data_IF_726549346057
#
_entry.id   IF_726549346057
#
_cell.length_a   1.000
_cell.length_b   1.000
_cell.length_c   1.000
_cell.angle_alpha   90.00
_cell.angle_beta   90.00
_cell.angle_gamma   90.00
#
_symmetry.space_group_name_H-M   'P 1'
#
loop_
_entity.id
_entity.type
_entity.pdbx_description
1 polymer ?
#
# COMPACT_ATOMS: atom_id res chain seq x y z
N UNK A 1 7.34 3.30 21.00
CA UNK A 1 7.76 1.40 21.37
C UNK A 1 8.16 1.16 19.67
N UNK A 2 7.04 1.28 18.55
CA UNK A 2 8.04 1.11 16.57
C UNK A 2 9.02 1.62 16.31
N UNK A 3 9.38 2.57 17.30
CA UNK A 3 10.51 2.97 17.04
C UNK A 3 12.20 2.80 17.25
N UNK A 4 11.63 1.67 18.43
CA UNK A 4 12.66 1.06 19.26
C UNK A 4 12.77 -0.23 18.41
N UNK A 5 11.95 -1.27 17.80
CA UNK A 5 11.68 -2.14 16.86
C UNK A 5 12.39 -1.57 15.59
N UNK A 6 12.15 -0.68 15.27
CA UNK A 6 13.12 -0.16 13.79
C UNK A 6 14.43 -0.06 13.76
N UNK A 7 14.63 0.49 15.14
CA UNK A 7 16.00 0.59 15.19
C UNK A 7 16.93 -0.63 15.71
N UNK A 8 15.89 -1.79 16.40
CA UNK A 8 16.53 -3.38 16.26
C UNK A 8 16.68 -3.85 14.60
N UNK A 9 15.67 -3.86 13.90
CA UNK A 9 15.56 -4.32 12.56
C UNK A 9 16.72 -3.15 11.78
N UNK A 10 16.65 -1.99 12.02
CA UNK A 10 17.47 -1.32 11.38
C UNK A 10 18.66 -1.75 11.41
N UNK A 11 19.45 -2.05 12.59
CA UNK A 11 20.95 -2.67 12.62
C UNK A 11 20.65 -4.24 12.57
N UNK A 12 20.17 -4.78 11.68
CA UNK A 12 20.55 -6.46 11.29
C UNK A 12 21.74 -6.98 10.52
N UNK A 13 22.25 -5.73 9.61
CA UNK A 13 23.28 -5.90 8.97
C UNK A 13 24.36 -6.49 10.18
N UNK A 14 24.47 -6.20 11.38
CA UNK A 14 25.62 -5.91 12.32
C UNK A 14 25.60 -7.85 12.72
N UNK A 15 24.83 -8.62 12.86
CA UNK A 15 24.83 -9.75 12.48
C UNK A 15 26.06 -10.40 11.75
N UNK A 16 26.43 -9.70 10.50
CA UNK A 16 27.39 -10.48 10.02
C UNK A 16 28.47 -10.35 10.82
N UNK A 17 28.83 -9.67 12.04
CA UNK A 17 29.55 -10.27 13.26
C UNK A 17 29.83 -11.55 13.72
N UNK A 18 28.73 -12.34 13.86
CA UNK A 18 28.60 -13.56 14.20
C UNK A 18 28.24 -14.67 12.67
N UNK A 19 27.42 -14.55 12.16
CA UNK A 19 26.97 -15.42 10.95
C UNK A 19 27.13 -14.54 9.90
N UNK A 20 27.63 -15.01 9.14
CA UNK A 20 28.64 -14.96 7.34
C UNK A 20 27.73 -15.98 6.48
N UNK A 21 27.72 -14.68 5.11
CA UNK A 21 27.00 -15.72 4.03
C UNK A 21 25.97 -16.53 3.72
N UNK A 22 25.54 -17.16 3.75
CA UNK A 22 24.29 -17.59 3.11
C UNK A 22 23.21 -18.24 4.22
N UNK A 23 24.18 -18.01 5.38
CA UNK A 23 22.80 -17.67 6.64
C UNK A 23 22.61 -16.77 7.38
N UNK A 24 23.70 -16.24 6.99
CA UNK A 24 22.89 -14.47 7.23
C UNK A 24 21.86 -13.74 6.18
N UNK A 25 21.64 -14.38 4.96
CA UNK A 25 21.15 -13.84 3.63
C UNK A 25 19.38 -14.35 4.49
N UNK A 26 19.53 -16.28 4.80
CA UNK A 26 18.00 -15.95 5.29
C UNK A 26 17.92 -15.87 6.39
N UNK A 27 18.71 -15.86 7.34
CA UNK A 27 17.75 -15.10 8.85
C UNK A 27 17.41 -13.67 8.60
N UNK A 28 18.50 -13.00 7.83
CA UNK A 28 18.36 -11.50 7.66
C UNK A 28 16.65 -11.51 6.93
N UNK A 29 16.65 -12.03 5.73
CA UNK A 29 15.33 -12.32 4.53
C UNK A 29 14.32 -12.35 5.93
N UNK A 30 13.91 -13.48 6.56
CA UNK A 30 12.97 -13.86 7.01
C UNK A 30 12.44 -12.63 8.53
N UNK A 31 13.55 -12.18 9.07
CA UNK A 31 13.89 -10.43 10.00
C UNK A 31 13.06 -9.49 9.28
N UNK A 32 13.36 -9.30 8.16
CA UNK A 32 13.10 -8.25 7.56
C UNK A 32 11.50 -8.00 6.85
N UNK A 33 10.94 -9.21 6.64
CA UNK A 33 9.77 -9.42 6.51
C UNK A 33 9.02 -9.76 7.57
N UNK A 34 9.18 -10.55 8.60
CA UNK A 34 8.75 -9.60 10.00
C UNK A 34 8.54 -8.60 10.57
N UNK A 35 9.90 -7.85 10.29
CA UNK A 35 10.03 -6.18 10.16
C UNK A 35 8.80 -5.45 9.94
N UNK A 36 8.65 -5.55 8.46
CA UNK A 36 7.41 -5.05 7.19
C UNK A 36 6.28 -5.48 8.17
N UNK A 37 5.82 -6.75 8.49
CA UNK A 37 4.32 -7.08 9.11
C UNK A 37 4.05 -6.30 10.60
N UNK A 38 4.76 -5.69 11.47
CA UNK A 38 4.74 -4.89 12.71
C UNK A 38 4.73 -4.13 12.43
N UNK A 39 5.72 -3.33 11.32
CA UNK A 39 5.32 -1.66 11.31
C UNK A 39 4.26 -1.09 9.74
N UNK A 40 3.81 -1.98 9.35
CA UNK A 40 2.47 -1.74 8.36
C UNK A 40 1.38 -1.48 9.72
N UNK A 41 0.59 -0.16 8.84
CA UNK A 41 -0.14 0.65 9.68
C UNK A 41 0.14 1.13 10.66
N UNK A 42 1.74 1.65 10.87
CA UNK A 42 2.49 1.83 12.08
C UNK A 42 2.67 3.65 11.87
N UNK A 43 2.21 3.99 10.16
CA UNK A 43 2.97 5.23 9.61
C UNK A 43 4.52 5.17 9.33
N UNK A 44 4.80 6.12 8.43
CA UNK A 44 6.14 6.45 7.15
C UNK A 44 7.47 6.46 8.74
N UNK A 45 7.09 6.77 9.45
CA UNK A 45 8.41 7.39 10.45
C UNK A 45 9.21 6.22 10.48
N UNK A 46 8.48 5.33 11.64
CA UNK A 46 8.91 3.95 11.40
C UNK A 46 10.06 3.10 10.31
N UNK A 47 9.38 2.97 9.01
CA UNK A 47 9.84 2.58 7.62
C UNK A 47 11.19 3.85 7.51
N UNK A 48 11.53 4.89 7.67
CA UNK A 48 12.05 5.67 7.58
C UNK A 48 13.69 5.45 8.15
N UNK A 49 13.48 5.42 9.58
CA UNK A 49 14.41 5.20 10.71
C UNK A 49 14.71 3.35 10.25
N UNK A 50 13.88 2.36 10.05
CA UNK A 50 14.94 1.40 9.68
C UNK A 50 15.88 1.09 8.33
N UNK A 51 15.44 2.07 7.33
CA UNK A 51 16.07 1.85 6.25
C UNK A 51 17.14 2.55 6.52
N UNK A 52 17.14 3.92 6.65
CA UNK A 52 18.11 4.89 7.21
C UNK A 52 19.73 3.95 7.81
N UNK A 53 19.18 2.89 8.81
CA UNK A 53 19.89 2.33 9.70
C UNK A 53 19.91 1.05 9.06
N UNK A 54 19.56 0.21 8.07
CA UNK A 54 20.27 -0.57 7.33
C UNK A 54 21.20 -0.38 6.32
N UNK A 55 21.18 0.91 5.77
CA UNK A 55 21.86 1.26 5.17
C UNK A 55 23.01 2.29 5.55
N UNK A 56 23.23 2.73 6.59
CA UNK A 56 24.41 2.85 7.42
C UNK A 56 24.53 2.06 8.74
N UNK A 57 24.39 1.09 8.91
CA UNK A 57 24.77 -0.14 9.01
C UNK A 57 25.45 -1.19 8.14
N UNK A 58 25.11 -1.06 7.02
CA UNK A 58 25.17 -2.09 6.15
C UNK A 58 26.86 -1.68 5.43
N UNK A 59 26.78 -0.20 5.18
CA UNK A 59 28.26 0.62 5.00
C UNK A 59 29.51 0.28 6.01
N UNK A 60 28.64 0.39 7.18
CA UNK A 60 29.94 0.43 8.37
C UNK A 60 30.52 -1.20 8.19
N UNK A 61 29.59 -2.18 8.15
CA UNK A 61 29.81 -3.56 7.69
C UNK A 61 30.77 -3.79 6.47
N UNK A 62 30.82 -2.85 5.24
CA UNK A 62 31.68 -2.76 4.32
C UNK A 62 32.97 -2.19 4.70
N UNK A 63 32.99 -0.97 5.34
CA UNK A 63 34.33 -0.46 5.68
C UNK A 63 34.93 -1.11 6.19
N UNK A 64 34.47 -2.26 7.63
CA UNK A 64 35.27 -3.24 8.34
C UNK A 64 35.29 -4.73 7.40
N UNK A 65 35.08 -4.99 6.15
CA UNK A 65 35.69 -5.79 5.41
C UNK A 65 34.70 -7.12 6.21
N UNK A 66 33.67 -6.45 6.26
CA UNK A 66 32.81 -8.08 6.92
C UNK A 66 31.95 -8.34 6.06
N UNK A 67 31.82 -7.26 5.03
CA UNK A 67 30.47 -7.86 3.97
C UNK A 67 30.93 -7.73 2.62
N UNK A 68 30.29 -8.79 1.96
CA UNK A 68 30.63 -8.88 0.55
C UNK A 68 29.59 -8.94 -0.58
N UNK A 69 30.14 -8.46 -1.92
CA UNK A 69 28.95 -7.58 -2.57
C UNK A 69 27.85 -7.67 -2.63
N UNK A 70 27.77 -9.11 -2.81
CA UNK A 70 25.95 -9.61 -3.07
C UNK A 70 25.22 -9.65 -1.83
N UNK A 71 25.90 -9.73 -0.81
CA UNK A 71 25.14 -9.11 1.10
C UNK A 71 24.99 -7.46 0.67
N UNK A 72 25.79 -6.77 0.44
CA UNK A 72 25.68 -5.24 0.03
C UNK A 72 24.72 -4.98 -0.78
N UNK A 73 24.54 -5.55 -1.93
CA UNK A 73 23.52 -5.82 -3.03
C UNK A 73 22.11 -5.87 -2.25
N UNK A 74 22.11 -6.98 -2.05
CA UNK A 74 20.68 -7.59 -1.16
C UNK A 74 20.17 -6.60 0.11
N UNK A 75 20.86 -5.92 0.91
CA UNK A 75 20.40 -5.39 1.98
C UNK A 75 20.46 -3.75 1.20
N UNK A 76 20.77 -3.38 -0.03
CA UNK A 76 20.14 -2.16 -0.68
C UNK A 76 19.45 -2.49 -1.34
N UNK A 77 18.83 -3.16 -2.39
CA UNK A 77 17.95 -3.29 -2.64
C UNK A 77 16.47 -3.23 -1.17
N UNK A 78 16.94 -4.51 -0.46
CA UNK A 78 15.86 -4.37 0.82
C UNK A 78 15.88 -2.93 1.56
N UNK A 79 16.29 -2.27 1.45
CA UNK A 79 16.16 -0.68 1.87
C UNK A 79 15.82 0.19 0.92
N UNK A 80 15.34 -0.19 -0.77
CA UNK A 80 14.87 1.04 -1.70
C UNK A 80 13.73 0.02 -0.61
N UNK A 81 12.90 -1.12 -1.25
CA UNK A 81 11.47 -1.83 -0.68
C UNK A 81 11.16 -0.98 0.70
N UNK A 82 11.86 -0.90 1.57
CA UNK A 82 11.18 -0.32 3.07
C UNK A 82 10.81 1.19 2.60
N UNK A 83 12.02 2.05 1.81
CA UNK A 83 11.80 3.22 1.59
C UNK A 83 10.02 3.03 0.77
N UNK A 84 9.97 2.39 -0.24
CA UNK A 84 8.94 2.56 -0.75
C UNK A 84 7.55 2.33 0.14
N UNK A 85 7.95 1.15 1.13
CA UNK A 85 6.62 1.02 1.70
C UNK A 85 6.62 2.39 2.57
N UNK A 86 7.84 2.99 3.13
CA UNK A 86 7.26 4.46 4.21
C UNK A 86 6.59 5.15 3.53
N UNK A 87 6.89 5.48 1.61
CA UNK A 87 6.31 6.22 0.83
C UNK A 87 4.80 6.39 0.67
N UNK A 88 4.50 4.75 1.03
CA UNK A 88 2.91 3.99 0.84
C UNK A 88 1.90 5.26 2.26
N UNK A 89 3.02 4.29 3.33
CA UNK A 89 2.28 4.72 4.62
C UNK A 89 2.43 6.24 5.23
N UNK A 90 2.99 6.65 4.32
CA UNK A 90 3.23 8.44 4.74
C UNK A 90 1.94 9.48 3.82
N UNK A 91 0.88 8.38 2.46
CA UNK A 91 0.43 9.39 2.10
C UNK A 91 -0.53 8.90 3.17
N UNK A 92 -1.02 7.80 3.75
CA UNK A 92 -1.87 7.91 4.85
C UNK A 92 -1.54 8.85 6.44
N UNK A 93 -0.63 8.83 6.43
CA UNK A 93 -0.15 9.89 7.72
C UNK A 93 -0.03 11.32 6.95
N UNK A 94 -0.14 11.58 5.91
CA UNK A 94 -0.58 13.02 5.44
C UNK A 94 -2.94 13.15 5.76
N UNK A 95 -3.03 11.96 5.79
CA UNK A 95 -4.21 11.86 5.51
C UNK A 95 -4.89 11.73 7.21
N UNK A 96 -4.29 11.49 7.86
CA UNK A 96 -4.57 11.68 9.07
C UNK A 96 -4.40 12.76 9.63
N UNK A 97 -3.12 13.61 8.81
CA UNK A 97 -2.98 15.03 9.47
C UNK A 97 -4.30 15.94 9.30
N UNK A 98 -4.04 15.65 8.23
CA UNK A 98 -5.33 16.40 7.36
C UNK A 98 -6.72 16.11 8.34
N UNK A 99 -7.18 15.19 8.57
CA UNK A 99 -8.11 14.61 9.35
C UNK A 99 -8.27 15.45 11.03
N UNK A 100 -6.91 15.65 11.44
CA UNK A 100 -6.63 16.30 12.59
C UNK A 100 -6.85 17.86 12.53
N UNK A 101 -6.43 18.40 11.45
CA UNK A 101 -6.35 19.42 11.60
C UNK A 101 -7.82 19.98 11.18
N UNK A 102 -8.60 19.45 10.40
CA UNK A 102 -10.60 19.71 10.47
C UNK A 102 -11.02 19.21 11.60
N UNK A 103 -10.39 19.07 12.60
CA UNK A 103 -10.81 19.17 13.59
C UNK A 103 -11.70 17.44 14.53
N UNK A 104 -11.37 16.65 13.76
CA UNK A 104 -11.56 14.88 14.02
C UNK A 104 -10.63 14.48 14.94
N UNK A 105 -11.06 13.38 15.48
CA UNK A 105 -10.44 12.68 16.50
C UNK A 105 -9.50 11.47 15.88
N UNK A 106 -8.57 11.04 15.56
CA UNK A 106 -7.78 10.17 15.24
C UNK A 106 -7.92 8.29 15.47
N UNK A 107 -8.67 8.26 16.53
CA UNK A 107 -9.03 6.97 17.18
C UNK A 107 -9.53 6.10 16.85
N UNK A 108 -10.72 6.44 15.70
CA UNK A 108 -11.48 5.71 15.13
C UNK A 108 -11.66 5.85 13.80
N UNK A 109 -10.95 5.80 13.14
CA UNK A 109 -10.55 6.38 11.71
C UNK A 109 -9.89 4.66 11.20
N UNK A 110 -10.64 3.91 9.95
CA UNK A 110 -10.05 3.03 9.81
C UNK A 110 -9.35 3.83 8.07
N UNK A 111 -8.46 3.03 7.69
CA UNK A 111 -7.45 3.39 6.93
C UNK A 111 -7.33 2.56 5.71
N UNK A 112 -7.34 2.59 4.10
CA UNK A 112 -7.13 1.50 3.30
C UNK A 112 -6.20 2.54 2.12
N UNK A 113 -5.99 1.82 1.02
CA UNK A 113 -5.08 2.10 0.17
C UNK A 113 -5.84 1.94 -1.06
N UNK A 114 -6.49 2.77 -1.94
CA UNK A 114 -6.90 2.36 -2.82
C UNK A 114 -6.69 3.04 -3.98
N UNK A 115 -7.21 3.09 -5.60
CA UNK A 115 -6.76 3.62 -6.44
C UNK A 115 -8.21 4.13 -7.01
N UNK A 116 -7.75 5.54 -7.20
CA UNK A 116 -8.63 6.86 -7.70
C UNK A 116 -8.95 6.77 -8.84
N UNK A 117 -10.15 7.47 -9.83
CA UNK A 117 -10.44 7.65 -10.26
C UNK A 117 -11.89 8.94 -10.26
N UNK A 118 -11.75 9.80 -11.11
CA UNK A 118 -12.76 11.03 -11.36
C UNK A 118 -13.64 10.65 -12.30
N UNK A 119 -14.98 10.32 -11.97
CA UNK A 119 -16.01 9.97 -12.88
C UNK A 119 -16.31 7.79 -13.00
N UNK A 120 -17.71 8.09 -13.90
CA UNK A 120 -17.78 6.58 -14.23
C UNK A 120 -16.40 6.53 -15.32
N UNK A 121 -16.12 5.25 -14.51
CA UNK A 121 -15.14 4.60 -15.60
C UNK A 121 -15.85 3.22 -16.00
N UNK A 122 -16.69 3.26 -17.15
CA UNK A 122 -17.30 2.31 -17.82
C UNK A 122 -16.45 1.16 -18.40
N UNK A 123 -15.04 1.28 -18.75
CA UNK A 123 -14.05 0.45 -18.95
C UNK A 123 -12.90 -0.22 -18.50
N UNK A 124 -12.71 -1.03 -17.93
CA UNK A 124 -11.38 -2.03 -17.35
C UNK A 124 -10.21 -1.07 -18.35
N UNK A 125 -10.38 -0.71 -19.71
CA UNK A 125 -8.81 -0.06 -20.11
C UNK A 125 -8.76 0.93 -19.77
N UNK A 126 -9.77 1.77 -19.27
CA UNK A 126 -9.81 3.19 -18.33
C UNK A 126 -8.86 3.13 -17.05
N UNK A 127 -9.10 1.83 -16.52
CA UNK A 127 -8.50 1.84 -15.39
C UNK A 127 -6.62 2.04 -15.67
N UNK A 128 -5.92 2.29 -16.24
CA UNK A 128 -4.79 3.27 -16.50
C UNK A 128 -4.26 4.04 -15.86
N UNK A 129 -5.04 4.84 -16.06
CA UNK A 129 -4.67 6.06 -15.56
C UNK A 129 -5.40 6.41 -14.04
N UNK A 130 -5.55 5.50 -12.87
CA UNK A 130 -5.48 5.64 -11.57
C UNK A 130 -4.47 6.12 -11.17
N UNK A 131 -5.04 6.89 -10.02
CA UNK A 131 -4.19 7.71 -9.21
C UNK A 131 -4.33 6.72 -7.70
N UNK A 132 -2.98 6.36 -6.83
CA UNK A 132 -3.24 5.88 -5.56
C UNK A 132 -3.50 7.22 -4.74
N UNK A 133 -4.63 6.17 -3.80
CA UNK A 133 -5.13 7.29 -2.91
C UNK A 133 -5.40 6.68 -1.43
N UNK A 134 -5.33 7.47 -0.34
CA UNK A 134 -5.81 6.88 0.65
C UNK A 134 -7.13 7.21 1.04
N UNK A 135 -7.83 6.27 1.43
CA UNK A 135 -9.21 6.30 2.05
C UNK A 135 -9.43 5.88 3.60
N UNK A 136 -10.02 6.88 4.03
CA UNK A 136 -10.34 6.78 5.25
C UNK A 136 -11.87 7.03 5.80
N UNK A 137 -12.37 6.37 6.46
CA UNK A 137 -13.66 5.85 7.19
C UNK A 137 -13.86 5.96 8.20
N UNK A 138 -14.81 6.85 8.86
CA UNK A 138 -15.41 6.30 10.59
C UNK A 138 -16.74 6.66 10.56
N UNK A 139 -16.50 6.84 11.54
CA UNK A 139 -19.17 7.22 12.17
C UNK A 139 -18.59 8.75 11.59
N UNK A 140 -17.94 9.61 11.49
CA UNK A 140 -18.01 11.12 11.01
C UNK A 140 -18.37 11.41 9.93
N UNK A 141 -17.97 10.50 9.00
CA UNK A 141 -17.55 10.24 7.46
C UNK A 141 -16.25 10.01 6.99
N UNK A 142 -16.28 10.29 5.83
CA UNK A 142 -15.34 10.09 5.15
C UNK A 142 -13.81 10.54 4.17
N UNK A 143 -12.72 10.23 4.39
CA UNK A 143 -11.90 11.30 3.97
C UNK A 143 -10.71 10.60 2.98
N UNK A 144 -10.36 11.26 1.83
CA UNK A 144 -9.13 10.79 1.24
C UNK A 144 -8.67 11.68 0.32
N UNK A 145 -7.49 11.19 0.49
CA UNK A 145 -6.78 12.07 -0.42
C UNK A 145 -6.02 11.27 -1.41
N UNK A 146 -5.29 12.15 -2.58
CA UNK A 146 -5.04 11.23 -4.16
C UNK A 146 -4.27 12.72 -4.65
N UNK A 147 -3.74 12.12 -5.05
CA UNK A 147 -2.57 13.11 -6.73
C UNK A 147 -3.23 12.99 -8.22
N UNK A 148 -3.05 14.66 -7.94
CA UNK A 148 -4.18 15.02 -8.81
C UNK A 148 -3.13 15.60 -9.84
N UNK A 149 -2.49 15.33 -11.02
CA UNK A 149 -0.99 15.87 -11.67
C UNK A 149 -0.37 15.91 -10.78
N UNK A 150 0.34 17.45 -10.47
CA UNK A 150 1.32 17.99 -9.27
C UNK A 150 0.95 18.05 -7.90
N UNK A 151 -0.67 17.87 -7.86
CA UNK A 151 -0.96 18.39 -6.44
C UNK A 151 -2.04 17.47 -5.63
N UNK A 152 -1.91 17.54 -4.48
CA UNK A 152 -2.64 16.70 -3.58
C UNK A 152 -3.85 16.94 -3.33
N UNK A 153 -4.67 16.69 -4.39
CA UNK A 153 -6.27 16.70 -3.55
C UNK A 153 -6.87 15.79 -2.72
N UNK A 154 -6.93 16.70 -1.43
CA UNK A 154 -7.90 16.08 -0.19
C UNK A 154 -9.04 16.69 0.55
N UNK A 155 -9.93 15.55 0.68
CA UNK A 155 -11.15 15.76 0.71
C UNK A 155 -11.84 15.15 1.95
N UNK A 156 -12.65 15.81 2.81
CA UNK A 156 -13.50 15.28 4.03
C UNK A 156 -14.93 15.24 3.12
N UNK A 157 -16.00 14.51 3.52
CA UNK A 157 -17.27 13.84 3.13
C UNK A 157 -18.07 14.04 4.60
N UNK A 158 -19.14 14.93 4.82
CA UNK A 158 -19.65 14.22 5.77
C UNK A 158 -21.04 12.86 5.20
N UNK A 159 -21.73 12.15 6.03
CA UNK A 159 -22.11 11.02 5.16
C UNK A 159 -23.68 11.80 4.69
N UNK A 160 -24.05 13.15 5.58
CA UNK A 160 -25.12 13.78 5.07
C UNK A 160 -25.06 14.53 3.66
N UNK A 161 -24.07 14.60 3.66
CA UNK A 161 -23.63 15.31 2.05
C UNK A 161 -23.96 14.11 0.58
N UNK A 162 -23.65 12.54 1.10
CA UNK A 162 -23.97 11.59 0.19
C UNK A 162 -25.10 11.52 -0.16
N UNK A 163 -25.60 11.74 -1.47
CA UNK A 163 -26.95 11.45 -1.89
C UNK A 163 -26.90 9.95 -2.24
N UNK A 164 -25.87 9.24 -3.01
CA UNK A 164 -25.66 7.91 -3.27
C UNK A 164 -24.28 7.26 -3.27
N UNK A 165 -24.57 5.85 -2.42
CA UNK A 165 -23.16 4.88 -3.07
C UNK A 165 -23.52 3.60 -2.99
N UNK A 166 -22.81 3.28 -3.80
CA UNK A 166 -22.77 1.52 -4.66
C UNK A 166 -21.67 0.70 -4.84
N UNK A 167 -21.48 -0.57 -4.85
CA UNK A 167 -20.63 -1.23 -5.66
C UNK A 167 -21.07 -1.50 -7.07
N UNK A 168 -19.90 -1.18 -7.84
CA UNK A 168 -20.25 -2.11 -8.96
C UNK A 168 -18.63 -2.75 -9.47
N UNK A 169 -19.51 -3.93 -10.49
CA UNK A 169 -18.53 -4.56 -11.08
C UNK A 169 -18.15 -4.48 -12.20
N UNK A 170 -16.81 -3.97 -12.40
CA UNK A 170 -16.42 -3.89 -14.29
C UNK A 170 -15.90 -5.57 -14.61
N UNK A 171 -16.29 -5.82 -15.86
CA UNK A 171 -16.01 -6.50 -16.50
C UNK A 171 -15.47 -7.20 -18.14
N UNK A 172 -14.35 -7.18 -18.17
CA UNK A 172 -13.73 -7.09 -19.16
C UNK A 172 -13.49 -8.47 -19.97
N UNK A 173 -14.03 -9.11 -21.03
CA UNK A 173 -13.60 -10.26 -21.85
C UNK A 173 -12.08 -10.20 -21.88
N UNK A 174 -11.32 -11.67 -21.88
CA UNK A 174 -9.94 -11.87 -21.68
C UNK A 174 -9.73 -13.30 -22.88
N UNK A 175 -8.70 -12.63 -23.90
CA UNK A 175 -8.61 -13.95 -24.71
C UNK A 175 -7.69 -14.99 -23.84
N UNK A 176 -8.07 -16.21 -24.41
CA UNK A 176 -7.68 -17.55 -23.34
C UNK A 176 -6.36 -17.32 -23.31
N UNK A 177 -5.28 -17.50 -22.09
CA UNK A 177 -4.18 -17.42 -21.89
C UNK A 177 -3.68 -19.06 -22.39
N UNK A 178 -2.97 -19.22 -23.63
CA UNK A 178 -2.31 -20.45 -24.08
C UNK A 178 -0.92 -20.16 -23.39
N UNK A 179 -0.46 -21.26 -22.24
CA UNK A 179 1.16 -21.25 -22.13
C UNK A 179 2.25 -21.19 -23.00
N UNK A 180 3.21 -20.45 -23.00
CA UNK A 180 4.32 -19.98 -23.53
C UNK A 180 5.57 -20.91 -23.10
N UNK A 181 6.03 -21.28 -24.22
CA UNK A 181 7.64 -21.95 -23.37
C UNK A 181 8.03 -20.70 -22.42
N UNK A 182 8.51 -19.63 -22.75
CA UNK A 182 8.72 -18.84 -22.16
C UNK A 182 8.39 -18.76 -20.50
N UNK A 183 7.29 -19.26 -20.45
CA UNK A 183 6.72 -19.27 -19.15
C UNK A 183 6.79 -20.68 -17.80
N UNK A 184 8.00 -21.32 -18.82
CA UNK A 184 8.87 -22.24 -18.14
C UNK A 184 10.03 -21.30 -16.80
N UNK A 185 10.51 -20.42 -17.79
CA UNK A 185 11.52 -19.71 -17.24
C UNK A 185 11.19 -18.37 -16.47
N UNK A 186 10.38 -17.81 -16.45
CA UNK A 186 9.72 -16.20 -16.32
C UNK A 186 8.09 -16.25 -15.82
N UNK A 187 8.24 -16.26 -14.66
CA UNK A 187 6.25 -16.23 -14.17
C UNK A 187 5.67 -15.50 -14.71
N UNK A 188 4.21 -15.72 -15.50
CA UNK A 188 3.61 -14.44 -15.80
C UNK A 188 2.92 -14.07 -14.42
N UNK A 189 2.96 -12.65 -15.26
CA UNK A 189 2.49 -11.86 -14.20
C UNK A 189 0.72 -11.94 -13.99
N UNK A 190 0.12 -12.57 -14.75
CA UNK A 190 -1.61 -12.66 -14.69
C UNK A 190 -2.04 -14.15 -14.00
N UNK A 191 -1.49 -14.74 -13.48
CA UNK A 191 -1.48 -16.24 -12.96
C UNK A 191 -2.66 -15.85 -12.52
N UNK A 192 -3.22 -15.67 -11.63
CA UNK A 192 -4.63 -15.19 -10.81
C UNK A 192 -5.81 -15.44 -11.96
N UNK A 193 -5.34 -15.12 -13.13
CA UNK A 193 -6.81 -14.76 -14.28
C UNK A 193 -6.46 -15.15 -15.03
N UNK A 194 -5.48 -16.12 -15.51
CA UNK A 194 -5.36 -16.73 -16.63
C UNK A 194 -6.20 -17.94 -17.49
N UNK A 195 -6.75 -18.44 -16.46
CA UNK A 195 -7.95 -19.47 -16.77
C UNK A 195 -9.37 -18.89 -16.98
N UNK A 196 -9.36 -17.33 -16.70
CA UNK A 196 -10.68 -16.86 -16.50
C UNK A 196 -11.01 -16.17 -18.14
N UNK A 197 -12.24 -16.38 -17.78
CA UNK A 197 -12.43 -16.05 -19.46
C UNK A 197 -13.23 -14.32 -19.37
N UNK A 198 -13.29 -13.84 -18.12
CA UNK A 198 -13.08 -12.63 -17.28
C UNK A 198 -12.12 -12.27 -16.62
N UNK A 199 -12.05 -11.19 -16.74
CA UNK A 199 -10.96 -10.26 -15.37
C UNK A 199 -12.41 -9.26 -14.93
N UNK A 200 -12.63 -9.16 -13.61
CA UNK A 200 -13.08 -8.80 -12.72
C UNK A 200 -12.74 -7.97 -11.72
N UNK A 201 -13.09 -6.33 -12.06
CA UNK A 201 -12.97 -5.75 -10.89
C UNK A 201 -13.78 -5.18 -10.36
N UNK A 202 -13.76 -4.76 -8.79
CA UNK A 202 -14.74 -4.13 -8.09
C UNK A 202 -14.41 -2.57 -7.83
N UNK A 203 -15.21 -1.87 -7.64
CA UNK A 203 -15.46 -0.46 -7.34
C UNK A 203 -16.24 -0.18 -6.79
N UNK A 204 -16.23 1.00 -5.76
CA UNK A 204 -17.01 1.70 -4.79
C UNK A 204 -17.37 2.86 -5.71
N UNK A 205 -18.50 3.29 -5.76
CA UNK A 205 -19.00 4.80 -6.30
C UNK A 205 -19.43 5.59 -5.33
N UNK A 206 -19.49 7.22 -4.71
CA UNK A 206 -19.84 7.73 -4.22
C UNK A 206 -20.10 9.26 -4.74
N UNK A 207 -21.35 9.32 -4.91
CA UNK A 207 -22.19 10.64 -5.40
C UNK A 207 -22.39 11.52 -4.72
N UNK A 208 -21.75 12.77 -4.65
CA UNK A 208 -21.94 13.96 -3.75
C UNK A 208 -22.13 14.81 -4.42
N UNK A 209 -23.33 15.52 -4.43
CA UNK A 209 -23.63 16.69 -5.38
C UNK A 209 -23.90 15.65 -7.16
N UNK A 210 -23.45 16.86 -7.60
CA UNK A 210 -22.72 16.83 -9.36
C UNK A 210 -21.65 15.67 -9.56
N UNK A 211 -20.98 15.57 -8.11
CA UNK A 211 -19.51 14.59 -8.50
C UNK A 211 -19.75 13.34 -8.15
N UNK A 212 -19.46 11.81 -9.42
CA UNK A 212 -19.41 10.97 -9.35
C UNK A 212 -17.99 10.17 -8.65
N UNK A 213 -17.66 10.02 -7.65
CA UNK A 213 -15.75 9.41 -7.04
C UNK A 213 -15.92 8.19 -7.08
N UNK A 214 -15.10 7.86 -7.71
CA UNK A 214 -14.81 6.01 -7.80
C UNK A 214 -13.72 5.61 -6.98
N UNK A 215 -13.64 4.59 -6.29
CA UNK A 215 -12.39 3.59 -5.85
C UNK A 215 -12.38 2.38 -6.13
N UNK A 216 -11.07 2.20 -6.26
CA UNK A 216 -11.11 0.55 -7.00
C UNK A 216 -9.93 -0.01 -6.23
N UNK A 217 -10.64 -1.28 -5.37
CA UNK A 217 -9.85 -2.63 -5.03
C UNK A 217 -9.72 -3.22 -4.97
N UNK A 218 -9.16 -4.33 -3.60
CA UNK A 218 -9.39 -5.59 -3.95
C UNK A 218 -11.12 -6.09 -3.26
N UNK A 219 -12.04 -7.40 -3.54
CA UNK A 219 -13.47 -6.67 -3.38
C UNK A 219 -13.68 -6.94 -2.12
N UNK A 220 -12.67 -7.77 -0.83
CA UNK A 220 -12.55 -7.20 0.49
C UNK A 220 -12.23 -6.08 0.99
N UNK A 221 -11.91 -5.51 0.56
CA UNK A 221 -12.01 -4.19 1.35
C UNK A 221 -13.11 -2.78 0.96
N UNK A 222 -13.62 -3.38 -0.56
CA UNK A 222 -14.43 -2.56 -1.22
C UNK A 222 -16.19 -2.68 -0.14
N UNK A 223 -16.01 -4.00 0.35
CA UNK A 223 -17.02 -4.49 1.15
C UNK A 223 -17.27 -4.48 2.31
N UNK A 224 -15.68 -4.05 3.14
CA UNK A 224 -15.83 -3.85 4.84
C UNK A 224 -15.93 -1.99 4.27
N UNK A 225 -15.57 -1.12 3.81
CA UNK A 225 -16.03 -0.12 3.40
C UNK A 225 -17.34 0.24 2.69
N UNK A 226 -18.58 -0.47 1.69
CA UNK A 226 -19.88 -0.44 2.15
C UNK A 226 -20.66 -0.82 3.28
N UNK A 227 -20.07 -1.90 3.92
CA UNK A 227 -20.72 -2.30 4.75
C UNK A 227 -20.55 -1.12 6.25
N UNK A 228 -19.67 -0.74 6.47
CA UNK A 228 -19.62 0.43 7.36
C UNK A 228 -20.57 1.59 6.77
N UNK A 229 -20.75 1.84 5.18
CA UNK A 229 -21.26 3.14 4.69
C UNK A 229 -22.95 2.49 4.90
N UNK A 230 -23.10 1.56 4.91
CA UNK A 230 -24.90 0.98 5.60
C UNK A 230 -25.12 0.92 6.33
N UNK A 231 -24.21 0.86 7.71
CA UNK A 231 -24.38 0.50 9.23
C UNK A 231 -24.60 2.50 9.56
N UNK A 232 -23.94 3.14 9.10
CA UNK A 232 -23.72 4.17 9.31
C UNK A 232 -25.10 5.20 9.36
N UNK A 233 -25.95 4.99 7.88
CA UNK A 233 -26.86 5.36 7.64
C UNK A 233 -28.36 4.41 7.53
N UNK A 234 -28.44 3.67 8.56
CA UNK A 234 -29.40 3.00 8.96
C UNK A 234 -29.74 3.84 10.68
#
# INVERSE_FOLDING_TARGET
MYRLVSIFFGLIPLIQFFIKGWYFFGISSIVLIISYFILKKRGSNPFVIEGALLIASQLFMNIIGLSNIPIFLYISLATILIFVASRDEKIVDDLKDYIKVTGHSKENWDFEICYFGMGEIRNIDQLTNLSTAAFGFSDKGIAFNTKLGREYYTRFIDYNEIDDFGMFKLQKKQALYYPKIRDMFIWPSNMSTMHKPYINTYGLYILVGDESLTFYESPSIILKISEHLEEVRR
#
